data_IF_580926798640
#
_entry.id   IF_580926798640
#
_cell.length_a   1.000
_cell.length_b   1.000
_cell.length_c   1.000
_cell.angle_alpha   90.00
_cell.angle_beta   90.00
_cell.angle_gamma   90.00
#
_symmetry.space_group_name_H-M   'P 1'
#
loop_
_entity.id
_entity.type
_entity.pdbx_description
1 polymer ?
#
# COMPACT_ATOMS: atom_id res chain seq x y z
N UNK A 1 15.95 17.22 9.43
CA UNK A 1 15.90 16.66 10.78
C UNK A 1 14.92 14.73 10.51
N UNK A 2 15.31 13.77 11.14
CA UNK A 2 14.54 12.64 10.74
C UNK A 2 13.52 12.53 11.17
N UNK A 3 12.43 12.29 9.98
CA UNK A 3 10.99 11.54 10.56
C UNK A 3 11.42 10.73 11.90
N UNK A 4 10.17 10.57 12.54
CA UNK A 4 10.05 9.84 13.74
C UNK A 4 10.01 8.49 12.91
N UNK A 5 10.29 7.12 13.42
CA UNK A 5 9.96 6.17 13.00
C UNK A 5 8.99 5.78 13.76
N UNK A 6 8.46 4.88 12.86
CA UNK A 6 7.00 4.31 13.59
C UNK A 6 7.19 2.93 14.54
N UNK A 7 6.18 3.33 15.36
CA UNK A 7 6.17 2.31 16.24
C UNK A 7 5.92 0.93 16.59
N UNK A 8 6.77 0.08 16.82
CA UNK A 8 6.35 -1.21 16.43
C UNK A 8 4.66 -1.80 16.73
N UNK A 9 4.05 -0.94 17.79
CA UNK A 9 2.35 -0.90 17.85
C UNK A 9 1.91 -0.10 17.11
N UNK A 10 2.44 1.05 16.05
CA UNK A 10 1.55 1.48 14.88
C UNK A 10 1.94 0.55 13.58
N UNK A 11 3.30 -0.15 13.61
CA UNK A 11 2.73 -1.32 12.53
C UNK A 11 2.04 -2.37 12.90
N UNK A 12 1.49 -3.05 13.72
CA UNK A 12 1.25 -3.58 14.12
C UNK A 12 -0.31 -3.65 13.63
N UNK A 13 -0.89 -2.58 13.98
CA UNK A 13 -2.41 -1.89 13.66
C UNK A 13 -2.12 -1.79 12.52
N UNK A 14 -1.49 -1.61 11.13
CA UNK A 14 -1.33 -0.92 10.15
C UNK A 14 -1.53 -2.57 9.04
N UNK A 15 -0.57 -3.71 9.84
CA UNK A 15 -0.96 -5.30 9.41
C UNK A 15 -1.90 -5.86 9.85
N UNK A 16 -2.74 -5.58 10.82
CA UNK A 16 -3.79 -5.88 11.22
C UNK A 16 -4.58 -5.63 10.25
N UNK A 17 -5.15 -4.31 10.17
CA UNK A 17 -5.89 -3.84 9.25
C UNK A 17 -6.01 -4.01 7.94
N UNK A 18 -4.72 -3.88 7.47
CA UNK A 18 -4.57 -4.16 6.26
C UNK A 18 -5.07 -5.89 5.90
N UNK A 19 -4.67 -7.00 6.75
CA UNK A 19 -5.04 -8.41 6.66
C UNK A 19 -6.42 -8.61 6.61
N UNK A 20 -6.98 -7.80 7.69
CA UNK A 20 -8.82 -7.23 7.46
C UNK A 20 -9.24 -7.33 6.47
N UNK A 21 -8.48 -6.63 5.08
CA UNK A 21 -9.26 -6.16 3.54
C UNK A 21 -9.06 -7.63 2.71
N UNK A 22 -8.37 -8.09 3.48
CA UNK A 22 -8.22 -9.77 2.43
C UNK A 22 -9.66 -10.32 2.26
N UNK A 23 -10.68 -10.00 3.56
CA UNK A 23 -12.34 -10.60 3.30
C UNK A 23 -12.89 -9.72 1.84
N UNK A 24 -12.41 -9.07 1.90
CA UNK A 24 -13.32 -7.67 0.63
C UNK A 24 -12.50 -7.71 -0.43
N UNK A 25 -11.74 -8.89 -1.00
CA UNK A 25 -11.10 -8.75 -2.29
C UNK A 25 -12.00 -9.60 -3.26
N UNK A 26 -12.22 -9.32 -4.67
CA UNK A 26 -12.65 -9.60 -5.41
C UNK A 26 -11.89 -9.98 -6.39
N UNK A 27 -11.29 -11.30 -6.65
CA UNK A 27 -10.33 -12.06 -7.07
C UNK A 27 -10.92 -13.37 -8.13
N UNK A 28 -12.01 -13.23 -8.67
CA UNK A 28 -12.70 -14.70 -9.38
C UNK A 28 -11.44 -15.04 -10.25
N UNK A 29 -10.76 -14.26 -10.53
CA UNK A 29 -9.83 -14.80 -11.75
C UNK A 29 -8.77 -15.40 -10.83
N UNK A 30 -7.22 -14.65 -10.21
CA UNK A 30 -6.38 -14.74 -9.82
C UNK A 30 -6.83 -15.92 -8.42
N UNK A 31 -7.99 -15.54 -7.62
CA UNK A 31 -7.37 -16.08 -6.25
C UNK A 31 -6.75 -15.36 -5.07
N UNK A 32 -5.80 -14.52 -5.73
CA UNK A 32 -4.88 -14.03 -4.92
C UNK A 32 -5.01 -12.64 -4.57
N UNK A 33 -5.29 -12.66 -3.01
CA UNK A 33 -6.28 -11.26 -2.43
C UNK A 33 -5.19 -10.89 -1.80
N UNK A 34 -5.43 -9.54 -1.60
CA UNK A 34 -4.45 -8.56 -1.69
C UNK A 34 -5.20 -7.16 -0.35
N UNK A 35 -4.54 -7.17 0.52
CA UNK A 35 -5.03 -5.76 1.08
C UNK A 35 -4.18 -4.95 1.67
N UNK A 36 -4.97 -3.61 2.11
CA UNK A 36 -3.64 -2.66 1.99
C UNK A 36 -4.18 -1.45 3.42
N UNK A 37 -3.54 -0.79 3.96
CA UNK A 37 -3.84 0.27 4.96
C UNK A 37 -2.02 0.86 4.75
N UNK A 38 -3.55 2.02 4.29
CA UNK A 38 -2.58 3.18 4.25
C UNK A 38 -2.81 4.40 5.34
N UNK A 39 -1.52 5.28 5.88
CA UNK A 39 -1.86 6.15 6.49
C UNK A 39 -1.21 7.41 6.10
N UNK A 40 -2.28 8.68 6.51
CA UNK A 40 -1.90 9.76 6.37
C UNK A 40 -1.34 10.07 7.78
N UNK A 41 -0.95 11.37 6.78
CA UNK A 41 0.03 12.74 7.98
C UNK A 41 -0.96 12.64 9.21
N UNK A 42 -1.97 13.08 8.89
CA UNK A 42 -2.91 13.63 9.86
C UNK A 42 -3.47 12.38 11.11
N UNK A 43 -2.82 11.15 10.82
CA UNK A 43 -3.10 9.90 11.44
C UNK A 43 -4.32 9.45 11.16
N UNK A 44 -5.09 9.67 10.03
CA UNK A 44 -6.28 8.77 9.53
C UNK A 44 -5.47 7.63 8.84
N UNK A 45 -6.78 6.39 8.79
CA UNK A 45 -6.50 5.51 7.95
C UNK A 45 -6.85 5.07 7.19
N UNK A 46 -7.01 4.45 5.94
CA UNK A 46 -7.43 3.91 4.50
C UNK A 46 -7.17 2.65 3.58
N UNK A 47 -8.07 1.87 3.91
CA UNK A 47 -7.83 0.80 3.46
C UNK A 47 -8.65 0.28 2.38
N UNK A 48 -7.87 -0.66 1.30
CA UNK A 48 -8.05 -1.35 -0.02
C UNK A 48 -7.91 -2.47 0.20
N UNK A 49 -8.33 -3.11 -0.94
CA UNK A 49 -8.62 -4.59 -1.39
C UNK A 49 -8.67 -4.59 -3.23
N UNK A 50 -7.76 -5.26 -3.48
CA UNK A 50 -7.54 -5.53 -5.40
C UNK A 50 -9.38 -6.10 -5.41
N UNK A 51 -9.45 -5.85 -6.57
CA UNK A 51 -10.73 -5.88 -7.11
C UNK A 51 -10.49 -6.04 -8.72
N UNK A 52 -10.77 -7.64 -9.13
CA UNK A 52 -10.76 -7.89 -10.26
C UNK A 52 -11.81 -7.76 -11.33
N UNK A 53 -11.06 -7.36 -12.84
CA UNK A 53 -12.01 -7.62 -13.62
C UNK A 53 -12.18 -8.24 -15.02
N UNK A 54 -13.12 -9.01 -15.55
CA UNK A 54 -13.20 -9.91 -16.77
C UNK A 54 -12.46 -9.40 -17.90
N UNK A 55 -12.19 -7.74 -17.86
CA UNK A 55 -11.69 -7.24 -19.00
C UNK A 55 -10.23 -6.99 -18.82
N UNK A 56 -9.50 -6.93 -17.50
CA UNK A 56 -8.40 -7.17 -16.88
C UNK A 56 -7.94 -5.93 -16.40
N UNK A 57 -8.21 -5.18 -17.59
CA UNK A 57 -7.41 -3.74 -17.29
C UNK A 57 -8.14 -2.76 -16.30
N UNK A 58 -9.07 -2.58 -16.12
CA UNK A 58 -9.78 -1.80 -15.19
C UNK A 58 -9.39 -2.77 -13.37
N UNK A 59 -8.86 -3.60 -13.53
CA UNK A 59 -8.38 -4.59 -12.56
C UNK A 59 -7.84 -3.60 -11.70
N UNK A 60 -7.91 -3.33 -10.38
CA UNK A 60 -7.29 -2.14 -9.16
C UNK A 60 -6.85 -2.95 -8.04
N UNK A 61 -5.14 -2.65 -7.74
CA UNK A 61 -4.63 -3.08 -6.89
C UNK A 61 -5.09 -2.95 -5.64
N UNK A 62 -4.81 -3.03 -4.42
CA UNK A 62 -5.57 -2.49 -2.99
C UNK A 62 -4.67 -1.44 -2.73
N UNK A 63 -3.63 -1.13 -3.54
CA UNK A 63 -2.50 0.15 -3.00
C UNK A 63 -3.55 1.05 -3.37
N UNK A 64 -3.74 1.34 -4.64
CA UNK A 64 -4.57 2.19 -5.42
C UNK A 64 -6.05 2.38 -5.04
N UNK A 65 -6.71 1.49 -4.82
CA UNK A 65 -7.94 1.42 -3.84
C UNK A 65 -7.87 2.59 -2.56
N UNK A 66 -6.98 2.10 -1.62
CA UNK A 66 -6.43 2.93 -0.84
C UNK A 66 -6.37 4.74 -0.72
N UNK A 67 -5.29 4.73 -1.84
CA UNK A 67 -5.19 6.01 -2.53
C UNK A 67 -6.10 6.43 -2.83
N UNK A 68 -6.89 6.24 -3.55
CA UNK A 68 -7.69 6.74 -4.26
C UNK A 68 -8.63 7.48 -3.46
N UNK A 69 -9.21 6.35 -2.38
CA UNK A 69 -10.24 6.86 -1.16
C UNK A 69 -10.03 7.54 -0.45
N UNK A 70 -8.49 8.21 -0.42
CA UNK A 70 -7.92 8.79 0.50
C UNK A 70 -7.85 10.02 -0.53
N UNK A 71 -7.60 10.29 -1.44
CA UNK A 71 -7.52 11.59 -2.10
C UNK A 71 -8.98 11.87 -3.00
N UNK A 72 -9.83 11.25 -3.11
CA UNK A 72 -11.22 11.46 -3.39
C UNK A 72 -11.48 12.57 -2.15
N UNK A 73 -11.00 11.82 -1.22
CA UNK A 73 -11.76 12.48 0.46
C UNK A 73 -11.04 14.15 0.64
N UNK A 74 -9.91 14.46 -0.07
CA UNK A 74 -8.94 15.54 0.12
C UNK A 74 -7.85 15.34 0.54
N UNK A 75 -7.41 14.06 1.39
CA UNK A 75 -6.44 13.80 1.83
C UNK A 75 -5.35 13.40 0.67
N UNK A 76 -4.18 13.97 0.71
CA UNK A 76 -3.05 13.85 -0.02
C UNK A 76 -1.55 13.91 0.35
N UNK A 77 -1.52 14.07 1.71
CA UNK A 77 0.02 13.69 2.56
C UNK A 77 0.08 12.53 3.27
N UNK A 78 0.62 11.52 2.66
CA UNK A 78 0.84 9.69 3.15
C UNK A 78 2.10 9.96 4.08
N UNK A 79 2.53 9.23 4.93
CA UNK A 79 3.31 8.58 6.18
C UNK A 79 3.83 7.28 5.55
N UNK A 80 2.93 6.55 5.24
CA UNK A 80 3.36 4.40 5.18
C UNK A 80 1.93 3.74 4.43
N UNK A 81 2.63 2.90 3.46
CA UNK A 81 1.51 1.48 3.52
C UNK A 81 1.59 0.25 3.89
N UNK A 82 0.47 -0.07 4.45
CA UNK A 82 1.50 -1.60 4.57
C UNK A 82 0.37 -2.58 3.77
N UNK A 83 1.19 -3.65 3.01
CA UNK A 83 0.56 -4.18 2.03
C UNK A 83 0.53 -5.61 2.47
N UNK A 84 -0.56 -6.73 2.60
CA UNK A 84 -0.13 -8.15 2.83
C UNK A 84 -1.08 -8.85 1.46
N UNK A 85 -0.50 -10.02 1.32
CA UNK A 85 -1.30 -10.56 0.34
C UNK A 85 -1.07 -12.16 -0.23
N UNK A 86 -1.72 -13.39 -0.49
CA UNK A 86 -1.22 -14.37 -1.64
C UNK A 86 -2.38 -14.69 -1.24
N UNK A 87 -2.14 -16.32 -2.49
CA UNK A 87 -3.42 -17.43 -2.56
C UNK A 87 -4.26 -17.45 -1.76
N UNK A 88 -5.94 -16.74 -2.03
CA UNK A 88 -6.84 -17.46 -1.44
C UNK A 88 -6.65 -17.20 0.12
N UNK A 89 -5.96 -15.76 0.29
CA UNK A 89 -5.49 -14.88 1.49
C UNK A 89 -4.44 -15.53 2.37
N UNK A 90 -3.94 -16.06 2.01
CA UNK A 90 -2.78 -17.00 2.84
C UNK A 90 -1.68 -16.18 3.01
N UNK A 91 -0.68 -15.80 3.89
CA UNK A 91 0.49 -15.20 4.17
C UNK A 91 1.54 -15.56 3.91
N UNK A 92 1.50 -16.62 3.26
CA UNK A 92 2.92 -16.74 2.95
C UNK A 92 4.59 -16.66 2.13
N UNK A 93 4.09 -15.29 1.75
CA UNK A 93 5.26 -14.12 1.75
C UNK A 93 4.78 -12.72 1.52
N UNK A 94 6.26 -12.09 0.96
CA UNK A 94 5.98 -10.70 0.60
C UNK A 94 5.36 -10.21 -0.52
N UNK A 95 4.19 -9.74 -0.68
CA UNK A 95 3.25 -9.05 -1.90
C UNK A 95 3.88 -7.67 -1.94
N UNK A 96 4.97 -7.29 -2.88
CA UNK A 96 5.34 -6.02 -2.88
C UNK A 96 4.74 -5.21 -3.86
N UNK A 97 4.68 -4.16 -3.69
CA UNK A 97 3.03 -3.01 -4.95
C UNK A 97 4.31 -3.57 -6.16
N UNK A 98 3.06 -3.62 -6.95
CA UNK A 98 3.10 -3.71 -8.70
C UNK A 98 3.72 -1.98 -8.98
N UNK A 99 4.19 -1.98 -9.88
CA UNK A 99 4.72 -0.98 -10.76
C UNK A 99 4.00 0.43 -10.74
N UNK A 100 3.03 0.09 -11.14
CA UNK A 100 1.91 0.70 -11.64
C UNK A 100 1.26 1.35 -9.87
N UNK A 101 1.44 0.82 -9.09
CA UNK A 101 1.21 1.11 -7.78
C UNK A 101 2.21 1.86 -7.30
N UNK A 102 3.51 1.92 -7.87
CA UNK A 102 4.71 2.31 -7.50
C UNK A 102 4.44 3.84 -7.61
N UNK A 103 4.15 3.77 -8.90
CA UNK A 103 3.97 4.89 -9.67
C UNK A 103 3.29 6.19 -9.58
N UNK A 104 1.91 5.61 -8.82
CA UNK A 104 0.73 6.40 -8.13
C UNK A 104 1.24 6.86 -6.88
N UNK A 105 2.29 6.15 -6.43
CA UNK A 105 2.55 6.66 -4.98
C UNK A 105 4.11 7.43 -5.30
N UNK A 106 4.42 7.81 -6.20
CA UNK A 106 4.90 8.62 -6.71
C UNK A 106 4.74 9.82 -6.85
N UNK A 107 2.85 9.99 -7.15
CA UNK A 107 2.59 11.27 -7.55
C UNK A 107 2.58 11.92 -5.66
N UNK A 108 1.98 11.08 -4.92
CA UNK A 108 1.28 11.83 -3.89
C UNK A 108 2.58 11.97 -2.28
N UNK A 109 3.28 11.16 -2.65
CA UNK A 109 4.26 10.53 -1.81
C UNK A 109 6.17 11.23 -1.35
N UNK A 110 6.25 11.66 -0.74
CA UNK A 110 8.11 11.98 -0.66
C UNK A 110 8.65 10.87 -0.76
N UNK A 111 9.33 10.39 -1.85
CA UNK A 111 10.26 8.63 -1.92
C UNK A 111 11.23 8.71 -0.77
N UNK A 112 11.66 9.95 -0.44
CA UNK A 112 13.03 9.51 0.75
C UNK A 112 11.94 9.28 2.18
N UNK A 113 10.62 9.99 2.32
CA UNK A 113 10.38 9.28 3.74
C UNK A 113 8.81 8.35 3.36
N UNK A 114 8.14 8.56 2.55
CA UNK A 114 6.74 7.48 2.20
C UNK A 114 7.85 5.82 2.77
N UNK A 115 7.28 5.53 3.84
CA UNK A 115 7.50 4.04 4.01
C UNK A 115 6.26 2.71 3.52
N UNK A 116 6.87 1.74 3.21
CA UNK A 116 5.97 0.70 2.40
C UNK A 116 6.59 -0.42 3.30
N UNK A 117 5.63 -1.18 4.24
CA UNK A 117 5.47 -2.19 5.12
C UNK A 117 4.91 -3.27 4.09
N UNK A 118 6.03 -4.43 4.17
CA UNK A 118 5.62 -5.56 3.43
C UNK A 118 5.06 -6.91 4.57
N UNK A 119 4.17 -7.43 4.91
CA UNK A 119 4.30 -8.35 6.00
C UNK A 119 3.37 -9.47 5.29
N UNK A 120 4.11 -10.33 6.13
CA UNK A 120 3.16 -12.05 6.11
C UNK A 120 2.01 -12.16 7.42
N UNK A 121 2.75 -11.46 8.49
CA UNK A 121 1.67 -11.23 9.72
C UNK A 121 3.03 -10.48 11.10
N UNK A 122 2.10 -10.07 11.77
CA UNK A 122 2.88 -9.49 13.28
C UNK A 122 3.69 -9.11 13.55
N UNK A 123 4.55 -11.05 13.13
CA UNK A 123 6.06 -10.79 13.55
C UNK A 123 6.61 -10.82 12.61
N UNK A 124 6.58 -11.04 11.26
CA UNK A 124 7.25 -11.08 10.15
C UNK A 124 6.88 -9.85 8.89
N UNK A 125 8.03 -9.00 9.05
CA UNK A 125 7.83 -7.48 8.31
C UNK A 125 8.66 -7.38 7.74
N UNK A 126 9.05 -6.22 6.89
CA UNK A 126 9.87 -5.14 6.23
C UNK A 126 9.68 -3.74 5.48
N UNK A 127 10.29 -3.38 5.97
CA UNK A 127 10.18 -1.75 5.36
C UNK A 127 10.91 -0.77 4.69
N UNK A 128 10.59 -0.52 3.71
CA UNK A 128 11.52 0.17 2.33
C UNK A 128 10.71 1.55 2.43
N UNK A 129 12.09 2.46 1.89
CA UNK A 129 11.15 3.53 1.54
C UNK A 129 11.09 3.47 0.10
N UNK A 130 10.48 4.42 -0.62
CA UNK A 130 9.58 4.21 -1.81
C UNK A 130 10.92 4.51 -2.71
N UNK A 131 11.91 5.41 -2.18
CA UNK A 131 13.15 5.43 -3.31
C UNK A 131 13.41 4.01 -3.38
N UNK A 132 13.48 3.49 -2.75
CA UNK A 132 14.35 1.91 -2.79
C UNK A 132 13.73 1.06 -3.50
N UNK A 133 12.06 1.32 -3.90
CA UNK A 133 11.09 0.41 -4.85
C UNK A 133 11.41 1.10 -5.79
N UNK A 134 11.49 2.34 -6.53
CA UNK A 134 11.14 3.07 -7.49
C UNK A 134 12.29 3.59 -7.81
N UNK A 135 13.88 2.86 -7.90
CA UNK A 135 14.87 3.96 -7.93
C UNK A 135 14.96 4.78 -9.33
N UNK A 136 15.49 6.39 -9.38
CA UNK A 136 15.18 7.05 -10.63
C UNK A 136 13.97 7.19 -11.27
N UNK A 137 12.90 7.00 -10.42
CA UNK A 137 11.37 7.18 -10.29
C UNK A 137 11.10 8.08 -11.11
N UNK A 138 9.95 8.55 -11.96
CA UNK A 138 9.10 10.29 -12.56
C UNK A 138 8.14 10.30 -11.66
N UNK A 139 8.43 11.49 -11.71
CA UNK A 139 7.53 12.20 -10.76
C UNK A 139 7.14 13.59 -11.02
N UNK A 140 6.22 14.56 -10.15
CA UNK A 140 6.02 15.46 -10.55
C UNK A 140 7.28 16.64 -10.75
N UNK A 141 8.26 16.32 -9.73
CA UNK A 141 9.32 17.12 -9.75
C UNK A 141 9.81 17.26 -11.06
N UNK A 142 9.74 15.99 -12.09
CA UNK A 142 9.74 16.24 -13.25
C UNK A 142 9.31 17.04 -14.10
N UNK A 143 8.08 17.75 -13.72
CA UNK A 143 7.21 18.62 -14.45
C UNK A 143 7.03 20.16 -14.26
N UNK A 144 8.09 20.09 -12.81
CA UNK A 144 7.79 21.62 -12.41
C UNK A 144 8.72 22.62 -13.02
#
# INVERSE_FOLDING_TARGET
KGGHRMKHEQIMELIETAADQLQYSYVPYSGFRVGAALLAQDGSLYTGCNIENAAYTPTNCAERTAFFKAVSEGVRSFRAICVVGGPDGRLESYTPPCGVCRQVMMEFCDPEEFEIILATGKEDYKIYKLRELIPLGFGPENLA
#
